data_IF_966588031966
#
_entry.id   IF_966588031966
#
_cell.length_a   1.000
_cell.length_b   1.000
_cell.length_c   1.000
_cell.angle_alpha   90.00
_cell.angle_beta   90.00
_cell.angle_gamma   90.00
#
_symmetry.space_group_name_H-M   'P 1'
#
loop_
_entity.id
_entity.type
_entity.pdbx_description
1 polymer ?
#
# COMPACT_ATOMS: atom_id res chain seq x y z
N UNK A 1 -55.99 17.48 23.62
CA UNK A 1 -55.17 17.86 23.67
C UNK A 1 -53.70 17.75 23.22
N UNK A 2 -53.26 18.54 22.57
CA UNK A 2 -51.91 18.75 22.22
C UNK A 2 -50.98 17.96 21.24
N UNK A 3 -51.14 17.83 20.18
CA UNK A 3 -50.11 17.68 19.29
C UNK A 3 -48.63 18.16 19.56
N UNK A 4 -47.71 17.73 19.47
CA UNK A 4 -45.85 18.14 19.54
C UNK A 4 -45.34 17.56 18.31
N UNK A 5 -45.45 18.39 17.21
CA UNK A 5 -44.46 18.49 16.12
C UNK A 5 -42.94 18.74 16.31
N UNK A 6 -41.83 17.50 16.16
CA UNK A 6 -40.55 17.51 15.76
C UNK A 6 -39.82 18.85 14.94
N UNK A 7 -39.31 19.89 14.61
CA UNK A 7 -38.91 20.58 13.97
C UNK A 7 -37.46 21.06 13.57
N UNK A 8 -37.05 20.44 12.34
CA UNK A 8 -35.97 21.20 11.79
C UNK A 8 -34.55 21.15 12.64
N UNK A 9 -33.86 20.75 12.00
CA UNK A 9 -32.25 20.95 11.15
C UNK A 9 -31.55 22.21 11.02
N UNK A 10 -30.28 22.34 11.87
CA UNK A 10 -30.21 23.56 11.69
C UNK A 10 -29.44 23.70 13.20
N UNK A 11 -28.02 23.98 13.56
CA UNK A 11 -27.33 24.99 12.87
C UNK A 11 -25.69 24.63 14.07
N UNK A 12 -24.12 24.46 13.46
CA UNK A 12 -22.98 25.24 14.16
C UNK A 12 -22.38 24.44 14.88
N UNK A 13 -21.15 24.21 14.31
CA UNK A 13 -19.75 24.40 14.84
C UNK A 13 -19.23 24.29 13.30
N UNK A 14 -18.14 26.11 13.27
CA UNK A 14 -17.54 26.68 14.08
C UNK A 14 -16.24 26.72 14.16
N UNK A 15 -15.00 26.95 13.90
CA UNK A 15 -13.90 27.35 14.14
C UNK A 15 -12.23 27.22 14.29
N UNK A 16 -11.31 27.40 13.16
CA UNK A 16 -9.79 27.61 13.76
C UNK A 16 -9.48 26.60 13.09
N UNK A 17 -7.94 27.36 12.10
CA UNK A 17 -7.16 28.61 12.02
C UNK A 17 -6.39 28.26 11.51
N UNK A 18 -5.79 29.36 10.36
CA UNK A 18 -5.04 29.93 10.04
C UNK A 18 -3.43 29.39 9.42
N UNK A 19 -2.51 29.12 8.63
CA UNK A 19 -2.15 31.02 8.01
C UNK A 19 -0.75 30.43 7.27
N UNK A 20 -0.58 31.36 6.24
CA UNK A 20 0.23 31.61 5.34
C UNK A 20 0.58 31.74 3.64
N UNK A 21 0.55 32.68 3.35
CA UNK A 21 1.64 33.96 3.46
C UNK A 21 2.33 33.87 2.19
N UNK A 22 2.20 34.94 0.86
CA UNK A 22 3.02 36.03 -0.02
C UNK A 22 3.91 34.96 -0.56
N UNK A 23 4.06 34.62 -2.03
CA UNK A 23 4.55 35.22 -2.41
C UNK A 23 4.61 35.91 -4.08
N UNK A 24 4.51 37.21 -3.51
CA UNK A 24 4.38 38.26 -5.01
C UNK A 24 5.81 38.49 -5.10
N UNK A 25 5.95 38.69 -6.43
CA UNK A 25 6.73 39.93 -7.36
C UNK A 25 8.04 41.01 -6.90
N UNK A 26 9.37 40.41 -7.41
CA UNK A 26 10.20 41.61 -7.41
C UNK A 26 11.06 40.36 -8.41
N UNK A 27 12.21 40.62 -9.36
CA UNK A 27 12.37 42.05 -10.05
C UNK A 27 13.71 41.52 -10.54
N UNK A 28 14.02 42.21 -12.00
CA UNK A 28 15.68 42.08 -12.77
C UNK A 28 16.08 41.02 -12.86
N UNK A 29 16.49 40.54 -14.22
CA UNK A 29 17.34 41.79 -15.14
C UNK A 29 17.00 40.85 -16.28
N UNK A 30 17.32 42.17 -17.14
CA UNK A 30 17.32 41.88 -18.75
C UNK A 30 19.11 41.25 -18.92
N UNK A 31 19.22 40.70 -19.93
CA UNK A 31 20.55 40.82 -21.07
C UNK A 31 20.29 41.04 -22.55
N UNK A 32 20.78 42.14 -23.19
CA UNK A 32 20.57 42.45 -24.69
C UNK A 32 21.67 41.59 -25.61
N UNK A 33 21.71 41.19 -26.54
CA UNK A 33 21.77 40.81 -27.95
C UNK A 33 23.45 39.48 -27.49
N UNK A 34 24.19 38.80 -28.27
CA UNK A 34 23.84 39.05 -29.75
C UNK A 34 23.88 37.75 -30.37
N UNK A 35 24.06 37.04 -31.72
CA UNK A 35 24.49 35.81 -32.39
C UNK A 35 25.62 35.42 -32.34
N UNK A 36 26.24 34.25 -32.08
CA UNK A 36 26.62 33.73 -33.26
C UNK A 36 27.45 32.36 -33.16
N UNK A 37 27.15 31.41 -33.42
CA UNK A 37 27.92 30.13 -34.07
C UNK A 37 28.87 29.12 -33.74
N UNK A 38 28.83 27.54 -33.65
CA UNK A 38 29.47 26.83 -33.34
C UNK A 38 29.46 25.69 -32.05
N UNK A 39 29.15 24.27 -32.17
CA UNK A 39 29.25 23.03 -31.91
C UNK A 39 30.96 23.23 -31.19
N UNK A 40 30.07 22.39 -29.63
CA UNK A 40 30.52 20.82 -29.50
C UNK A 40 30.24 19.81 -28.00
N UNK A 41 30.26 18.76 -28.26
CA UNK A 41 29.95 17.95 -27.30
C UNK A 41 28.25 18.11 -26.35
N UNK A 42 27.44 16.90 -26.55
CA UNK A 42 26.21 16.95 -25.32
C UNK A 42 27.32 15.50 -24.94
N UNK A 43 27.22 15.36 -23.76
CA UNK A 43 27.45 14.42 -22.67
C UNK A 43 26.31 13.51 -22.50
N UNK A 44 26.41 11.99 -22.64
CA UNK A 44 25.12 11.83 -22.42
C UNK A 44 24.68 11.72 -20.96
N UNK A 45 23.58 12.25 -20.69
CA UNK A 45 23.12 12.87 -19.27
C UNK A 45 22.19 11.31 -19.02
N UNK A 46 22.60 10.20 -19.05
CA UNK A 46 21.47 9.27 -18.20
C UNK A 46 20.50 10.06 -17.37
N UNK A 47 19.28 10.37 -17.53
CA UNK A 47 18.26 10.54 -17.08
C UNK A 47 17.40 9.71 -16.89
N UNK A 48 17.02 8.79 -15.69
CA UNK A 48 16.37 8.05 -15.08
C UNK A 48 15.31 8.85 -14.99
N UNK A 49 14.30 8.74 -16.35
CA UNK A 49 13.36 9.54 -16.10
C UNK A 49 12.15 8.24 -15.26
N UNK A 50 12.13 8.17 -14.22
CA UNK A 50 11.53 7.22 -13.38
C UNK A 50 10.21 7.51 -13.52
N UNK A 51 9.37 6.78 -14.13
CA UNK A 51 7.52 7.10 -14.51
C UNK A 51 6.83 7.11 -13.88
N UNK A 52 6.21 8.05 -13.75
CA UNK A 52 5.42 8.42 -12.73
C UNK A 52 4.21 7.22 -12.02
N UNK A 53 3.86 6.60 -12.86
CA UNK A 53 3.14 5.28 -12.41
C UNK A 53 4.34 4.40 -11.57
N UNK A 54 5.72 4.66 -11.64
CA UNK A 54 6.47 3.78 -10.89
C UNK A 54 6.20 4.46 -9.00
N UNK A 55 6.25 5.20 -8.76
CA UNK A 55 6.21 6.00 -7.71
C UNK A 55 4.59 5.27 -6.90
N UNK A 56 3.35 5.64 -7.57
CA UNK A 56 2.48 4.74 -7.31
C UNK A 56 2.40 3.34 -6.70
N UNK A 57 3.00 2.97 -7.86
CA UNK A 57 3.61 0.74 -7.53
C UNK A 57 3.97 0.50 -6.39
N UNK A 58 5.00 1.64 -6.27
CA UNK A 58 6.41 1.10 -4.82
C UNK A 58 5.13 1.84 -4.02
N UNK A 59 4.75 2.87 -3.57
CA UNK A 59 3.42 2.75 -2.14
C UNK A 59 2.65 1.99 -2.37
N UNK A 60 2.34 1.30 -3.03
CA UNK A 60 0.77 0.56 -2.89
C UNK A 60 1.84 -0.72 -2.45
N UNK A 61 2.92 -1.48 -2.76
CA UNK A 61 3.79 -2.28 -2.56
C UNK A 61 4.41 -2.51 -0.95
N UNK A 62 4.64 -0.70 -0.54
CA UNK A 62 4.78 -0.59 0.84
C UNK A 62 3.70 -0.65 1.63
N UNK A 63 3.02 -0.26 1.66
CA UNK A 63 1.54 -0.63 2.15
C UNK A 63 1.01 -1.64 2.19
N UNK A 64 1.13 -2.69 1.63
CA UNK A 64 0.71 -4.40 1.69
C UNK A 64 1.99 -4.78 2.35
N UNK A 65 3.23 -4.39 2.50
CA UNK A 65 3.97 -4.75 3.21
C UNK A 65 3.91 -3.86 4.68
N UNK A 66 3.68 -3.04 4.69
CA UNK A 66 3.33 -2.24 6.02
C UNK A 66 2.38 -3.44 6.69
N UNK A 67 0.99 -4.01 6.26
CA UNK A 67 -0.55 -4.14 6.99
C UNK A 67 0.38 -5.76 7.68
N UNK A 68 1.23 -6.07 7.04
CA UNK A 68 1.84 -7.82 7.27
C UNK A 68 2.75 -7.17 8.57
N UNK A 69 3.56 -5.88 8.78
CA UNK A 69 4.43 -6.07 9.29
C UNK A 69 3.68 -5.29 10.57
N UNK A 70 2.81 -4.73 10.57
CA UNK A 70 2.02 -3.74 11.86
C UNK A 70 1.06 -5.29 12.25
N UNK A 71 0.77 -6.27 11.81
CA UNK A 71 -0.34 -6.85 12.84
C UNK A 71 0.68 -7.37 13.64
N UNK A 72 0.09 -7.47 15.16
CA UNK A 72 -0.04 -8.33 16.27
C UNK A 72 -0.38 -8.96 16.67
N UNK A 73 0.07 -10.35 16.92
CA UNK A 73 -0.73 -11.54 17.68
C UNK A 73 -1.65 -11.51 19.04
N UNK A 74 -2.47 -11.94 19.67
CA UNK A 74 -2.90 -11.95 20.93
C UNK A 74 -3.71 -10.68 21.51
N UNK A 75 -4.02 -9.60 20.40
CA UNK A 75 -4.59 -8.09 20.62
C UNK A 75 -5.94 -9.13 20.20
N UNK A 76 -7.22 -7.87 20.86
CA UNK A 76 -8.48 -8.15 21.11
C UNK A 76 -8.73 -8.25 19.24
N UNK A 77 -9.51 -8.62 18.17
CA UNK A 77 -9.78 -8.76 17.40
C UNK A 77 -8.61 -9.24 16.35
N UNK A 78 -7.31 -9.72 16.94
CA UNK A 78 -6.27 -10.43 15.96
C UNK A 78 -7.34 -11.35 15.32
N UNK A 79 -7.90 -12.40 15.21
CA UNK A 79 -8.28 -13.10 14.46
C UNK A 79 -9.03 -12.54 13.22
N UNK A 80 -9.76 -11.34 13.24
CA UNK A 80 -10.17 -10.85 12.18
C UNK A 80 -9.36 -9.92 11.51
N UNK A 81 -8.45 -9.29 11.92
CA UNK A 81 -7.29 -8.64 11.59
C UNK A 81 -6.31 -9.13 10.55
N UNK A 82 -5.85 -10.83 11.13
CA UNK A 82 -5.07 -11.37 10.17
C UNK A 82 -5.94 -11.58 9.01
N UNK A 83 -6.79 -12.44 9.09
CA UNK A 83 -7.55 -12.89 7.80
C UNK A 83 -8.02 -11.12 6.87
N UNK A 84 -8.31 -9.74 7.14
CA UNK A 84 -8.05 -8.71 6.83
C UNK A 84 -6.66 -8.66 5.93
N UNK A 85 -5.26 -9.00 6.39
CA UNK A 85 -3.97 -8.66 6.54
C UNK A 85 -4.04 -9.73 5.24
N UNK A 86 -4.43 -10.72 5.50
CA UNK A 86 -4.51 -11.96 4.11
C UNK A 86 -5.36 -11.92 3.01
N UNK A 87 -6.40 -10.96 3.08
CA UNK A 87 -7.13 -10.89 1.55
C UNK A 87 -6.34 -9.33 1.15
N UNK A 88 -6.00 -8.47 2.12
CA UNK A 88 -5.18 -7.71 1.43
C UNK A 88 -3.82 -8.37 0.67
N UNK A 89 -3.22 -9.05 1.00
CA UNK A 89 -1.88 -9.28 -0.12
C UNK A 89 -2.74 -10.29 -0.97
N UNK A 90 -4.05 -10.95 -0.81
CA UNK A 90 -4.17 -12.39 -1.83
C UNK A 90 -4.83 -10.68 -3.15
N UNK A 91 -5.75 -10.17 -2.22
CA UNK A 91 -6.33 -8.68 -3.09
C UNK A 91 -4.97 -8.38 -4.33
N UNK A 92 -3.88 -7.85 -3.57
CA UNK A 92 -2.88 -7.06 -4.75
C UNK A 92 -2.16 -8.19 -5.78
N UNK A 93 -2.38 -9.35 -4.85
CA UNK A 93 -1.50 -10.44 -6.11
C UNK A 93 -2.28 -10.57 -7.11
N UNK A 94 -3.98 -10.20 -7.21
CA UNK A 94 -4.77 -10.17 -8.70
C UNK A 94 -4.58 -8.83 -9.27
N UNK A 95 -3.91 -7.94 -8.49
CA UNK A 95 -3.69 -6.79 -9.51
C UNK A 95 -2.40 -6.84 -10.88
N UNK A 96 -2.83 -5.65 -11.45
CA UNK A 96 -1.93 -6.42 -12.50
C UNK A 96 -0.49 -5.37 -12.41
N UNK A 97 -0.48 -4.33 -11.36
CA UNK A 97 1.06 -4.13 -10.13
C UNK A 97 1.64 -5.07 -9.71
N UNK A 98 0.79 -6.74 -9.08
CA UNK A 98 1.47 -7.59 -9.02
C UNK A 98 2.49 -8.10 -9.87
N UNK A 99 2.12 -8.37 -11.35
CA UNK A 99 2.92 -8.76 -12.16
C UNK A 99 4.05 -8.39 -12.65
N UNK A 100 4.75 -7.09 -11.73
CA UNK A 100 6.15 -6.91 -11.48
C UNK A 100 6.58 -7.21 -10.37
N UNK A 101 7.12 -8.95 -10.56
CA UNK A 101 7.60 -9.30 -9.50
C UNK A 101 9.33 -9.17 -9.13
N UNK A 102 9.78 -8.55 -10.44
CA UNK A 102 11.24 -7.79 -9.99
C UNK A 102 11.11 -6.52 -9.48
N UNK A 103 10.40 -5.92 -9.17
CA UNK A 103 9.83 -4.82 -8.35
C UNK A 103 9.22 -4.54 -7.69
N UNK A 104 8.62 -5.58 -7.05
CA UNK A 104 7.74 -5.96 -6.06
C UNK A 104 9.08 -6.92 -4.82
N UNK A 105 10.36 -7.73 -5.25
CA UNK A 105 11.20 -8.14 -4.65
C UNK A 105 12.53 -6.94 -4.41
N UNK A 106 12.46 -5.90 -5.02
CA UNK A 106 13.18 -4.62 -5.14
C UNK A 106 13.25 -4.22 -3.69
N UNK A 107 11.37 -3.73 -3.95
CA UNK A 107 10.92 -2.97 -3.02
C UNK A 107 10.83 -4.04 -1.60
N UNK A 108 10.49 -5.11 -1.20
CA UNK A 108 10.25 -5.96 -0.51
C UNK A 108 11.67 -6.31 0.18
N UNK A 109 12.97 -6.45 -0.34
CA UNK A 109 14.37 -6.39 -0.15
C UNK A 109 14.31 -4.84 1.14
N UNK A 110 13.95 -3.98 0.34
CA UNK A 110 14.60 -2.78 0.85
C UNK A 110 13.90 -2.46 2.04
N UNK A 111 12.42 -2.85 1.86
CA UNK A 111 11.78 -3.06 3.20
C UNK A 111 12.08 -3.67 4.02
N UNK A 112 12.43 -5.17 4.26
CA UNK A 112 12.55 -6.33 4.71
C UNK A 112 13.95 -5.92 5.90
N UNK A 113 14.86 -5.10 5.08
CA UNK A 113 16.25 -4.52 5.47
C UNK A 113 16.61 -3.01 6.47
N UNK A 114 14.96 -3.33 6.39
CA UNK A 114 15.08 -1.58 7.31
C UNK A 114 14.32 -1.80 8.62
N UNK A 115 13.78 -3.43 8.73
CA UNK A 115 13.21 -3.93 10.22
C UNK A 115 14.63 -4.45 11.18
N UNK A 116 14.14 -3.82 12.36
CA UNK A 116 14.63 -4.47 13.59
C UNK A 116 14.56 -5.73 13.57
N UNK A 117 15.21 -6.33 14.47
CA UNK A 117 14.98 -8.08 14.97
C UNK A 117 13.75 -8.42 15.22
N UNK A 118 13.46 -7.23 15.87
CA UNK A 118 11.95 -7.78 16.17
C UNK A 118 10.77 -7.82 15.46
N UNK A 119 10.62 -6.65 15.01
CA UNK A 119 9.83 -6.62 13.71
C UNK A 119 10.24 -7.41 12.39
N UNK A 120 11.11 -7.81 12.30
CA UNK A 120 11.40 -8.80 10.91
C UNK A 120 10.98 -9.80 11.68
N UNK A 121 10.94 -10.18 12.81
CA UNK A 121 10.39 -11.86 13.31
C UNK A 121 8.93 -11.62 13.26
N UNK A 122 8.29 -10.84 13.45
CA UNK A 122 6.83 -10.45 13.35
C UNK A 122 6.27 -10.53 11.79
N UNK A 123 6.97 -9.94 11.03
CA UNK A 123 6.78 -9.81 9.75
C UNK A 123 6.89 -11.33 9.18
N UNK A 124 8.04 -12.54 9.56
CA UNK A 124 7.86 -13.97 9.07
C UNK A 124 6.87 -14.87 9.98
N UNK A 125 6.54 -14.39 10.89
CA UNK A 125 5.28 -14.72 11.67
C UNK A 125 4.17 -15.13 10.68
N UNK A 126 4.25 -13.53 10.28
CA UNK A 126 2.62 -12.85 9.54
C UNK A 126 2.70 -13.29 8.55
N UNK A 127 3.26 -13.68 7.73
CA UNK A 127 3.97 -14.62 6.65
C UNK A 127 3.20 -16.14 6.75
N UNK A 128 3.88 -16.56 7.79
CA UNK A 128 2.84 -17.93 7.60
C UNK A 128 1.49 -18.44 8.28
N UNK A 129 1.18 -17.14 8.51
CA UNK A 129 -0.27 -16.98 8.93
C UNK A 129 -1.11 -16.60 7.74
N UNK A 130 -0.52 -15.55 6.66
CA UNK A 130 -0.84 -15.54 5.92
C UNK A 130 -1.28 -16.76 5.48
N UNK A 131 -0.04 -17.69 4.80
CA UNK A 131 -0.20 -18.64 4.03
C UNK A 131 -1.57 -19.75 4.81
N UNK A 132 -1.36 -19.54 6.00
CA UNK A 132 -2.47 -20.76 6.57
C UNK A 132 -4.15 -20.23 6.26
N UNK A 133 -4.12 -18.87 5.97
CA UNK A 133 -5.21 -18.40 5.74
C UNK A 133 -5.76 -18.38 4.22
N UNK A 134 -4.63 -18.33 3.22
CA UNK A 134 -4.80 -18.77 2.13
C UNK A 134 -5.06 -20.18 1.42
N UNK A 135 -4.32 -20.97 2.32
CA UNK A 135 -4.85 -22.11 2.13
C UNK A 135 -6.38 -22.48 2.71
N UNK A 136 -6.82 -22.07 4.00
CA UNK A 136 -7.89 -22.16 4.12
C UNK A 136 -8.65 -21.90 2.94
N UNK A 137 -8.79 -20.52 2.63
CA UNK A 137 -9.65 -20.13 1.34
C UNK A 137 -9.60 -20.62 0.19
N UNK A 138 -8.48 -20.73 -0.84
CA UNK A 138 -7.99 -21.77 -1.88
C UNK A 138 -8.84 -23.13 -1.70
N UNK A 139 -8.63 -23.74 -0.66
CA UNK A 139 -9.14 -25.24 0.05
C UNK A 139 -10.82 -25.23 0.34
N UNK A 140 -10.82 -24.37 1.07
CA UNK A 140 -12.52 -24.65 1.94
C UNK A 140 -12.86 -23.70 1.50
N UNK A 141 -13.16 -22.46 1.20
CA UNK A 141 -13.63 -21.53 -0.01
C UNK A 141 -13.62 -20.56 1.49
N UNK A 142 -14.43 -19.23 1.29
CA UNK A 142 -14.63 -18.47 1.83
C UNK A 142 -15.40 -18.77 3.47
N UNK A 143 -16.43 -19.55 2.53
CA UNK A 143 -16.89 -20.07 3.97
C UNK A 143 -16.21 -20.69 5.15
N UNK A 144 -15.09 -20.96 5.14
CA UNK A 144 -14.10 -21.29 5.62
C UNK A 144 -13.85 -20.48 7.32
N UNK A 145 -13.84 -19.37 6.02
CA UNK A 145 -13.57 -18.11 7.13
C UNK A 145 -14.02 -16.96 7.75
N UNK A 146 -15.92 -17.14 7.50
CA UNK A 146 -16.86 -16.68 7.77
C UNK A 146 -16.62 -16.41 9.25
N UNK A 147 -16.58 -17.29 10.50
CA UNK A 147 -16.84 -16.95 11.55
C UNK A 147 -15.50 -16.10 11.77
N UNK A 148 -14.46 -16.20 11.52
CA UNK A 148 -13.52 -14.92 11.89
C UNK A 148 -13.43 -13.88 11.33
N UNK A 149 -14.49 -13.48 10.02
CA UNK A 149 -14.60 -12.17 9.66
C UNK A 149 -15.89 -11.62 10.31
N UNK A 150 -17.35 -12.19 10.94
CA UNK A 150 -18.31 -12.02 11.38
C UNK A 150 -18.57 -10.48 11.18
N UNK A 151 -18.84 -9.74 12.09
CA UNK A 151 -19.38 -8.26 11.74
C UNK A 151 -18.49 -7.34 10.72
N UNK A 152 -17.58 -7.73 10.40
CA UNK A 152 -16.87 -7.10 9.60
C UNK A 152 -17.09 -7.16 8.27
N UNK A 153 -17.78 -8.32 7.90
CA UNK A 153 -18.40 -8.57 6.57
C UNK A 153 -17.40 -9.27 5.69
N UNK A 154 -17.54 -9.43 4.02
CA UNK A 154 -16.67 -9.97 3.49
C UNK A 154 -15.76 -9.36 2.58
N UNK A 155 -14.25 -9.00 3.06
CA UNK A 155 -12.94 -8.97 2.67
C UNK A 155 -12.53 -8.73 1.10
N UNK A 156 -13.65 -10.05 0.64
CA UNK A 156 -13.05 -10.36 -1.05
C UNK A 156 -13.72 -9.30 -1.78
N UNK A 157 -12.27 -9.13 -2.72
CA UNK A 157 -12.54 -7.91 -3.91
C UNK A 157 -13.03 -8.26 -5.07
N UNK A 158 -12.40 -9.57 -5.14
CA UNK A 158 -12.62 -9.96 -6.42
C UNK A 158 -14.25 -11.36 -6.21
N UNK A 159 -14.68 -11.56 -7.37
CA UNK A 159 -15.43 -12.71 -7.11
C UNK A 159 -14.77 -14.35 -7.23
N UNK A 160 -13.66 -14.18 -7.45
CA UNK A 160 -12.66 -15.26 -7.28
C UNK A 160 -11.28 -14.91 -7.83
N UNK A 161 -10.41 -16.07 -6.47
CA UNK A 161 -8.57 -15.23 -6.84
C UNK A 161 -8.54 -16.21 -7.33
N UNK A 162 -7.15 -15.96 -8.44
CA UNK A 162 -6.15 -16.91 -9.37
C UNK A 162 -4.96 -17.61 -8.27
N UNK A 163 -5.04 -18.35 -7.93
CA UNK A 163 -4.39 -19.00 -6.77
C UNK A 163 -2.82 -18.95 -7.32
N UNK A 164 -2.78 -19.43 -8.73
CA UNK A 164 -1.31 -18.89 -9.18
C UNK A 164 -0.68 -17.91 -9.00
N UNK A 165 -1.83 -16.80 -9.44
CA UNK A 165 -1.30 -15.51 -8.90
C UNK A 165 -0.63 -14.78 -7.56
N UNK A 166 -0.90 -15.41 -6.54
CA UNK A 166 -0.69 -15.51 -5.14
C UNK A 166 0.05 -16.46 -4.96
N UNK A 167 0.44 -17.49 -5.42
CA UNK A 167 1.16 -18.39 -5.28
C UNK A 167 2.90 -17.72 -5.44
N UNK A 168 2.95 -17.20 -6.86
CA UNK A 168 3.87 -16.86 -7.76
C UNK A 168 4.05 -15.18 -6.66
N UNK A 169 3.49 -14.21 -6.58
CA UNK A 169 3.55 -13.61 -5.52
C UNK A 169 4.45 -13.72 -4.45
N UNK A 170 4.00 -14.72 -3.41
CA UNK A 170 4.01 -15.19 -2.15
C UNK A 170 5.79 -15.74 -2.49
N UNK A 171 5.57 -16.78 -3.14
CA UNK A 171 6.80 -17.23 -3.78
C UNK A 171 8.25 -16.12 -4.15
N UNK A 172 7.69 -15.15 -4.40
CA UNK A 172 8.93 -14.04 -4.40
C UNK A 172 8.95 -13.27 -3.20
N UNK A 173 7.82 -13.22 -1.90
CA UNK A 173 8.12 -12.46 -0.47
C UNK A 173 8.81 -13.31 -0.19
N UNK A 174 8.59 -14.47 -0.41
CA UNK A 174 9.19 -15.90 0.47
C UNK A 174 10.72 -15.76 -0.02
N UNK A 175 10.90 -16.00 -1.20
CA UNK A 175 12.49 -15.88 -1.82
C UNK A 175 13.18 -15.00 -1.54
N UNK A 176 12.62 -13.34 -0.99
CA UNK A 176 13.02 -12.29 -0.55
C UNK A 176 13.82 -12.81 1.12
N UNK A 177 12.72 -13.36 1.94
CA UNK A 177 12.76 -13.22 3.11
C UNK A 177 14.10 -14.37 3.71
N UNK A 178 14.51 -15.48 2.21
CA UNK A 178 15.45 -16.25 2.44
C UNK A 178 16.68 -15.97 2.80
N UNK A 179 16.88 -14.35 2.39
CA UNK A 179 18.22 -13.80 2.16
C UNK A 179 18.31 -13.05 3.74
N UNK A 180 17.24 -13.40 5.09
CA UNK A 180 17.36 -11.88 6.34
C UNK A 180 16.75 -13.46 7.03
#
# INVERSE_FOLDING_TARGET
MKTIKKLSTLTAKILCLALALCLALSGCAKPEKQSDLQQDAIPPKNSDIEEPGQYQLVDTITAVLDNINEYRPGTLGSSLKICIVAFSFIDFSQEDAASDTQTFADVASGYIAALDDEHLQYFKDNVGRIEEIAAQLFNDGLESLLPRLDDAGNPQKHEQYDKEKYDSLMGVLKGVLENF
#
